data_IF_207662750382
#
_entry.id   IF_207662750382
#
_cell.length_a   1.000
_cell.length_b   1.000
_cell.length_c   1.000
_cell.angle_alpha   90.00
_cell.angle_beta   90.00
_cell.angle_gamma   90.00
#
_symmetry.space_group_name_H-M   'P 1'
#
loop_
_entity.id
_entity.type
_entity.pdbx_description
1 polymer ?
#
# COMPACT_ATOMS: atom_id res chain seq x y z
N UNK A 1 16.87 5.67 0.27
CA UNK A 1 15.38 4.83 -0.50
C UNK A 1 15.80 3.49 -0.92
N UNK A 2 16.93 3.62 -2.13
CA UNK A 2 16.90 2.25 -2.56
C UNK A 2 16.95 0.94 -1.32
N UNK A 3 18.03 1.23 -0.43
CA UNK A 3 17.89 0.00 0.69
C UNK A 3 16.33 -0.20 1.35
N UNK A 4 15.46 1.12 1.73
CA UNK A 4 14.71 0.78 2.28
C UNK A 4 13.41 -0.05 1.53
N UNK A 5 13.38 -0.17 0.09
CA UNK A 5 13.13 -1.06 -1.01
C UNK A 5 13.59 -2.24 -1.14
N UNK A 6 14.31 -2.30 -0.44
CA UNK A 6 15.16 -4.19 -0.65
C UNK A 6 15.98 -4.55 -2.15
N UNK A 7 16.56 -3.29 -2.76
CA UNK A 7 16.91 -3.28 -4.03
C UNK A 7 18.30 -2.81 -3.85
N UNK A 8 18.84 -3.09 -3.26
CA UNK A 8 20.34 -3.25 -3.17
C UNK A 8 21.73 -3.63 -3.54
N UNK A 9 22.27 -3.29 -4.48
CA UNK A 9 23.15 -3.52 -5.24
C UNK A 9 22.57 -4.24 -6.55
N UNK A 10 21.41 -3.49 -6.65
CA UNK A 10 20.89 -3.36 -8.14
C UNK A 10 20.77 -1.78 -8.81
N UNK A 11 21.42 -1.05 -7.97
CA UNK A 11 21.44 0.26 -8.36
C UNK A 11 21.39 0.37 -10.10
N UNK A 12 22.40 -0.13 -10.57
CA UNK A 12 23.35 0.18 -12.26
C UNK A 12 22.16 -0.73 -12.97
N UNK A 13 21.36 -1.27 -12.50
CA UNK A 13 20.02 -2.35 -13.59
C UNK A 13 19.89 -1.79 -14.28
N UNK A 14 19.49 -2.06 -15.88
CA UNK A 14 18.22 -1.97 -16.45
C UNK A 14 17.00 -1.99 -16.25
N UNK A 15 15.61 -1.17 -16.30
CA UNK A 15 14.57 -2.38 -16.12
C UNK A 15 14.39 -3.18 -16.42
N UNK A 16 14.85 -3.82 -17.75
CA UNK A 16 14.66 -4.65 -18.30
C UNK A 16 15.34 -5.78 -17.78
N UNK A 17 16.47 -5.47 -16.59
CA UNK A 17 17.07 -6.49 -16.37
C UNK A 17 16.47 -6.66 -14.64
N UNK A 18 15.69 -5.86 -14.44
CA UNK A 18 14.83 -6.02 -12.77
C UNK A 18 13.49 -7.45 -13.06
N UNK A 19 12.94 -7.68 -12.18
CA UNK A 19 11.53 -8.72 -11.99
C UNK A 19 10.41 -7.61 -12.06
N UNK A 20 9.34 -8.06 -11.90
CA UNK A 20 8.18 -7.49 -12.28
C UNK A 20 8.65 -7.02 -10.75
N UNK A 21 8.23 -7.63 -9.29
CA UNK A 21 8.50 -7.03 -8.31
C UNK A 21 9.45 -6.10 -8.16
N UNK A 22 11.09 -6.20 -8.36
CA UNK A 22 11.62 -5.60 -8.56
C UNK A 22 11.98 -4.12 -9.02
N UNK A 23 11.13 -3.91 -10.10
CA UNK A 23 11.07 -2.85 -11.50
C UNK A 23 9.36 -2.44 -10.33
N UNK A 24 8.75 -2.53 -9.65
CA UNK A 24 7.36 -2.13 -8.70
C UNK A 24 7.86 -1.71 -7.72
N UNK A 25 9.40 -2.20 -7.23
CA UNK A 25 9.64 -1.55 -5.58
C UNK A 25 10.48 -0.09 -6.43
N UNK A 26 11.04 -0.71 -7.58
CA UNK A 26 11.63 0.97 -7.65
C UNK A 26 11.45 1.69 -8.11
N UNK A 27 9.91 1.83 -8.88
CA UNK A 27 8.87 2.74 -8.81
C UNK A 27 8.53 3.31 -7.68
N UNK A 28 7.93 2.46 -7.18
CA UNK A 28 7.96 3.21 -5.41
C UNK A 28 9.00 3.92 -4.82
N UNK A 29 9.80 3.73 -5.01
CA UNK A 29 11.54 4.10 -4.15
C UNK A 29 11.30 5.69 -4.82
N UNK A 30 11.17 5.80 -6.54
CA UNK A 30 11.12 6.81 -7.21
C UNK A 30 10.28 7.99 -6.71
N UNK A 31 8.85 7.25 -6.20
CA UNK A 31 7.69 7.93 -5.50
C UNK A 31 7.91 8.35 -4.50
N UNK A 32 8.40 8.22 -3.65
CA UNK A 32 9.09 8.31 -2.18
C UNK A 32 9.92 8.93 -2.06
N UNK A 33 10.82 9.51 -3.16
CA UNK A 33 12.25 10.09 -3.08
C UNK A 33 11.51 11.53 -3.48
N UNK A 34 10.51 11.82 -4.56
CA UNK A 34 9.69 12.94 -4.65
C UNK A 34 8.99 13.57 -3.19
N UNK A 35 9.40 14.99 -3.45
CA UNK A 35 8.86 15.63 -2.13
C UNK A 35 7.43 16.14 -2.86
N UNK A 36 6.66 15.71 -2.70
CA UNK A 36 5.09 16.04 -3.45
C UNK A 36 4.35 16.01 -2.50
N UNK A 37 2.85 17.42 -2.47
CA UNK A 37 1.80 17.45 -1.60
C UNK A 37 1.07 15.94 -1.66
N UNK A 38 0.93 15.48 -2.98
CA UNK A 38 -0.18 14.96 -3.17
C UNK A 38 0.79 13.29 -3.99
N UNK A 39 -0.14 12.27 -3.60
CA UNK A 39 0.93 11.13 -3.97
C UNK A 39 -0.42 10.36 -4.60
N UNK A 40 -0.27 9.72 -6.14
CA UNK A 40 -1.22 8.94 -5.69
C UNK A 40 -0.10 7.16 -6.48
N UNK A 41 -0.78 6.28 -5.36
CA UNK A 41 -0.44 4.81 -5.80
C UNK A 41 -1.04 3.99 -6.27
N UNK A 42 -1.11 3.67 -7.29
CA UNK A 42 -2.16 2.20 -7.84
C UNK A 42 -1.55 0.90 -7.75
N UNK A 43 -2.03 0.03 -6.91
CA UNK A 43 -1.54 -1.22 -6.97
C UNK A 43 -0.37 -1.33 -6.68
N UNK A 44 0.20 -0.86 -5.45
CA UNK A 44 1.63 -0.24 -5.18
C UNK A 44 2.81 -2.00 -4.70
N UNK A 45 1.91 -2.48 -4.37
CA UNK A 45 2.57 -3.77 -3.41
C UNK A 45 1.75 -5.01 -4.41
N UNK A 46 1.55 -4.93 -5.75
CA UNK A 46 0.50 -6.45 -6.52
C UNK A 46 1.85 -7.02 -6.16
N UNK A 47 2.83 -6.80 -6.91
CA UNK A 47 3.63 -7.90 -7.18
C UNK A 47 4.73 -8.28 -6.20
N UNK A 48 4.64 -7.93 -5.08
CA UNK A 48 5.64 -8.41 -3.70
C UNK A 48 4.99 -9.66 -2.84
N UNK A 49 5.66 -10.52 -2.80
CA UNK A 49 4.96 -11.78 -1.82
C UNK A 49 4.23 -11.31 -0.41
N UNK A 50 3.68 -11.89 0.49
CA UNK A 50 3.31 -11.39 1.34
C UNK A 50 3.93 -10.86 2.45
N UNK A 51 5.27 -11.69 3.05
CA UNK A 51 6.52 -10.55 3.57
C UNK A 51 6.71 -9.22 3.48
N UNK A 52 6.90 -9.32 2.01
CA UNK A 52 7.63 -7.73 1.34
C UNK A 52 5.98 -6.95 1.38
N UNK A 53 5.30 -7.63 1.27
CA UNK A 53 4.10 -6.42 1.01
C UNK A 53 3.81 -5.61 2.49
N UNK A 54 4.05 -6.38 3.56
CA UNK A 54 3.95 -6.29 5.20
C UNK A 54 5.08 -4.72 5.16
N UNK A 55 6.40 -5.37 4.86
CA UNK A 55 7.83 -4.32 5.23
C UNK A 55 7.37 -3.34 4.15
N UNK A 56 7.07 -3.50 3.01
CA UNK A 56 7.52 -2.29 2.25
C UNK A 56 6.20 -1.51 2.59
N UNK A 57 4.97 -1.98 2.78
CA UNK A 57 3.70 -1.19 3.07
C UNK A 57 3.88 -0.17 4.24
N UNK A 58 4.74 -1.08 5.00
CA UNK A 58 4.60 -0.24 6.49
C UNK A 58 5.81 0.85 6.33
N UNK A 59 6.76 0.73 5.94
CA UNK A 59 7.98 1.61 5.44
C UNK A 59 7.07 2.75 4.61
N UNK A 60 6.33 2.16 3.56
CA UNK A 60 5.87 3.44 2.59
C UNK A 60 4.63 4.19 3.51
N UNK A 61 4.07 4.07 4.35
CA UNK A 61 3.10 4.22 4.92
C UNK A 61 4.26 5.27 5.93
N UNK A 62 4.73 4.57 6.76
CA UNK A 62 5.84 6.02 7.85
C UNK A 62 6.60 7.10 7.34
N UNK A 63 7.10 6.61 5.51
CA UNK A 63 7.42 7.93 4.96
C UNK A 63 7.09 8.96 4.38
N UNK A 64 5.51 8.29 4.32
CA UNK A 64 4.27 9.27 3.65
C UNK A 64 3.39 9.87 4.67
N UNK A 65 3.93 9.78 5.79
CA UNK A 65 3.16 10.34 7.05
C UNK A 65 3.00 12.39 6.67
N UNK A 66 2.36 12.90 6.78
CA UNK A 66 1.82 13.67 6.54
C UNK A 66 1.58 14.38 5.29
N UNK A 67 1.74 13.41 4.05
CA UNK A 67 1.61 13.53 3.03
C UNK A 67 0.22 12.78 2.38
N UNK A 68 -0.70 13.82 1.83
CA UNK A 68 -1.83 13.34 1.18
C UNK A 68 -1.81 12.02 0.27
N UNK A 69 -1.86 11.06 0.84
CA UNK A 69 -2.06 9.72 -0.42
C UNK A 69 -3.04 9.18 -0.83
N UNK A 70 -3.43 9.25 -2.58
CA UNK A 70 -4.39 8.06 -2.48
C UNK A 70 -4.02 6.79 -3.11
N UNK A 71 -4.37 5.54 -2.50
CA UNK A 71 -4.25 4.31 -2.78
C UNK A 71 -4.97 4.02 -3.31
N UNK A 72 -5.05 2.86 -4.73
CA UNK A 72 -6.13 2.00 -4.99
C UNK A 72 -5.63 0.65 -4.49
N UNK A 73 -5.90 -0.10 -4.24
CA UNK A 73 -5.89 -1.59 -4.69
C UNK A 73 -7.07 -2.73 -3.92
N UNK A 74 -6.81 -3.98 -4.58
CA UNK A 74 -7.91 -5.08 -4.64
C UNK A 74 -7.84 -5.51 -3.10
N UNK A 75 -6.59 -5.71 -2.25
CA UNK A 75 -6.83 -6.00 -1.08
C UNK A 75 -6.77 -5.87 0.05
N UNK A 76 -8.05 -5.91 0.88
CA UNK A 76 -8.99 -5.43 1.75
C UNK A 76 -7.82 -5.40 2.78
N UNK A 77 -6.93 -6.28 2.72
CA UNK A 77 -5.72 -6.75 4.43
C UNK A 77 -5.08 -5.17 4.25
N UNK A 78 -4.43 -4.52 2.69
CA UNK A 78 -3.56 -3.66 2.71
C UNK A 78 -4.78 -2.12 2.83
N UNK A 79 -5.74 -1.91 2.31
CA UNK A 79 -7.05 -1.00 3.27
C UNK A 79 -7.19 -0.70 4.45
N UNK A 80 -7.71 -1.91 5.19
CA UNK A 80 -7.49 -2.17 6.68
C UNK A 80 -6.26 -1.69 7.61
N UNK A 81 -5.48 -2.32 7.08
CA UNK A 81 -4.16 -1.70 7.56
C UNK A 81 -3.58 -0.29 7.17
N UNK A 82 -3.27 -0.03 6.02
CA UNK A 82 -2.72 1.42 5.27
C UNK A 82 -3.69 2.44 5.33
N UNK A 83 -5.28 2.31 5.37
CA UNK A 83 -6.14 3.52 5.21
C UNK A 83 -6.37 4.31 6.29
N UNK A 84 -6.73 5.30 6.12
CA UNK A 84 -6.50 6.52 7.52
C UNK A 84 -8.06 6.73 6.78
N UNK A 85 -8.27 6.58 5.75
CA UNK A 85 -10.21 6.55 5.04
C UNK A 85 -10.06 5.62 4.25
N UNK A 86 -10.80 4.82 4.26
CA UNK A 86 -11.57 3.94 3.19
C UNK A 86 -12.64 4.17 2.32
N UNK A 87 -12.51 3.77 1.09
CA UNK A 87 -13.68 4.01 0.30
C UNK A 87 -13.49 2.59 -0.92
N UNK A 88 -14.85 2.49 -1.06
CA UNK A 88 -15.20 0.98 -1.71
C UNK A 88 -16.27 1.21 -2.94
N UNK A 89 -15.05 1.30 -3.70
CA UNK A 89 -15.87 1.35 -5.52
C UNK A 89 -16.82 0.21 -5.79
N UNK A 90 -18.17 1.08 -5.96
CA UNK A 90 -19.55 0.38 -6.15
C UNK A 90 -20.13 0.58 -7.91
N UNK A 91 -20.90 0.32 -7.68
CA UNK A 91 -22.22 0.34 -9.43
C UNK A 91 -22.01 2.02 -8.85
N UNK A 92 -22.63 2.20 -8.32
CA UNK A 92 -23.21 3.45 -8.15
C UNK A 92 -22.47 4.64 -7.96
N UNK A 93 -20.82 4.55 -7.90
CA UNK A 93 -19.96 5.00 -7.41
C UNK A 93 -19.38 5.09 -6.32
N UNK A 94 -18.27 5.74 -5.66
CA UNK A 94 -17.22 5.51 -4.36
C UNK A 94 -18.44 5.52 -2.77
N UNK A 95 -18.52 4.85 -1.95
CA UNK A 95 -18.84 4.45 -0.60
C UNK A 95 -17.99 4.43 0.31
N UNK A 96 -18.42 5.19 1.62
CA UNK A 96 -17.31 5.08 2.78
C UNK A 96 -17.20 3.72 3.18
N UNK A 97 -16.35 3.65 3.93
CA UNK A 97 -16.18 2.30 4.51
C UNK A 97 -15.75 2.48 6.23
N UNK A 98 -15.84 1.65 7.12
CA UNK A 98 -15.66 2.25 8.46
C UNK A 98 -13.91 2.08 8.68
N UNK A 99 -13.12 3.00 9.14
CA UNK A 99 -11.44 2.59 9.14
C UNK A 99 -11.47 2.14 10.42
N UNK A 100 -10.42 0.98 10.69
CA UNK A 100 -10.05 0.55 11.61
C UNK A 100 -9.57 1.95 12.75
N UNK A 101 -8.92 1.79 14.24
CA UNK A 101 -8.84 3.13 15.00
C UNK A 101 -7.48 2.80 15.22
N UNK A 102 -6.49 3.96 15.40
CA UNK A 102 -5.25 3.88 15.66
C UNK A 102 -4.95 4.45 13.76
N UNK A 103 -3.57 4.99 15.07
CA UNK A 103 -2.83 5.60 13.25
C UNK A 103 -1.71 4.22 12.27
N UNK A 104 -1.69 4.52 11.07
CA UNK A 104 -1.19 3.81 10.09
C UNK A 104 0.33 4.12 10.16
N UNK A 105 1.10 2.81 10.14
CA UNK A 105 0.84 1.65 9.52
C UNK A 105 -0.06 0.53 10.71
N UNK A 106 -1.24 0.19 10.34
CA UNK A 106 -1.96 -0.68 11.44
C UNK A 106 -1.41 -2.11 11.67
N UNK A 107 -1.21 -2.91 13.19
CA UNK A 107 -0.76 -3.92 13.19
C UNK A 107 -1.70 -5.21 12.12
N UNK A 108 -1.05 -6.08 11.23
CA UNK A 108 -1.96 -7.28 10.42
C UNK A 108 -2.39 -8.09 11.51
N UNK A 109 -1.91 -8.02 12.47
CA UNK A 109 -3.14 -9.20 13.34
C UNK A 109 -3.87 -8.75 14.47
N UNK A 110 -3.86 -7.32 14.40
CA UNK A 110 -5.07 -6.39 15.19
C UNK A 110 -6.35 -6.93 15.26
N UNK A 111 -7.02 -7.11 16.17
CA UNK A 111 -8.52 -7.52 15.67
C UNK A 111 -9.17 -6.67 15.30
N UNK A 112 -9.35 -5.47 15.29
CA UNK A 112 -9.96 -4.57 14.63
C UNK A 112 -9.95 -4.61 13.19
N UNK A 113 -8.06 -4.83 12.99
CA UNK A 113 -7.59 -4.63 11.05
C UNK A 113 -8.42 -6.03 11.04
N UNK A 114 -8.35 -6.87 11.31
CA UNK A 114 -9.02 -8.50 11.00
C UNK A 114 -10.54 -8.29 10.93
N UNK A 115 -10.91 -7.79 11.95
CA UNK A 115 -12.99 -7.54 11.58
C UNK A 115 -12.81 -6.51 10.23
N UNK A 116 -11.87 -5.58 9.86
CA UNK A 116 -12.61 -4.35 9.00
C UNK A 116 -12.09 -5.59 7.71
N UNK A 117 -10.85 -6.20 7.30
CA UNK A 117 -10.80 -6.68 6.30
C UNK A 117 -11.76 -7.72 5.79
N UNK A 118 -12.02 -8.79 6.80
CA UNK A 118 -13.49 -9.25 6.43
C UNK A 118 -14.49 -8.66 6.31
N UNK A 119 -14.83 -7.36 6.89
CA UNK A 119 -16.13 -6.90 6.17
C UNK A 119 -15.84 -6.43 5.07
N UNK A 120 -14.76 -5.67 4.63
CA UNK A 120 -14.50 -5.38 3.09
C UNK A 120 -14.32 -6.31 2.40
N UNK A 121 -13.96 -7.50 2.89
CA UNK A 121 -14.01 -8.65 2.10
C UNK A 121 -15.98 -9.15 1.37
N UNK A 122 -16.02 -8.75 2.20
CA UNK A 122 -17.71 -9.41 1.97
C UNK A 122 -18.52 -8.40 0.97
N UNK A 123 -17.79 -7.02 1.49
CA UNK A 123 -18.68 -6.01 0.27
C UNK A 123 -18.23 -6.17 -0.69
N UNK A 124 -16.58 -6.81 -1.31
CA UNK A 124 -16.28 -6.79 -2.62
C UNK A 124 -16.86 -7.87 -2.84
N UNK A 125 -17.35 -9.02 -2.22
CA UNK A 125 -18.16 -10.18 -2.69
C UNK A 125 -19.63 -10.15 -3.20
N UNK A 126 -20.19 -9.16 -2.79
CA UNK A 126 -21.18 -9.14 -2.89
C UNK A 126 -22.36 -8.14 -4.20
#
# INVERSE_FOLDING_TARGET
>A
MIGAVGLEGLENRLPAQLSGGQRQRAALARTLAEDRPLVLLDEPFSALDARLRLQIGDMAARLLQGTTVLMVTHDPAEAARLGDRILVMTPAGLAGHPAPPGPVPRRHDAPEVLAAQAALTERLLA
#
